data_IF_893892673331
#
_entry.id   IF_893892673331
#
_cell.length_a   1.000
_cell.length_b   1.000
_cell.length_c   1.000
_cell.angle_alpha   90.00
_cell.angle_beta   90.00
_cell.angle_gamma   90.00
#
_symmetry.space_group_name_H-M   'P 1'
#
loop_
_entity.id
_entity.type
_entity.pdbx_description
1 polymer ?
#
# COMPACT_ATOMS: atom_id res chain seq x y z
N UNK A 1 -13.92 -46.80 -18.30
CA UNK A 1 -13.09 -47.12 -17.72
C UNK A 1 -12.27 -45.90 -18.59
N UNK A 2 -12.01 -44.81 -18.44
CA UNK A 2 -11.11 -43.90 -17.21
C UNK A 2 -9.96 -43.41 -18.11
N UNK A 3 -9.83 -42.50 -18.35
CA UNK A 3 -8.91 -41.61 -19.32
C UNK A 3 -8.94 -40.10 -18.71
N UNK A 4 -8.25 -39.74 -17.41
CA UNK A 4 -8.90 -38.42 -17.14
C UNK A 4 -7.35 -38.67 -15.84
N UNK A 5 -6.72 -37.34 -15.76
CA UNK A 5 -6.04 -36.51 -15.17
C UNK A 5 -4.56 -35.48 -15.62
N UNK A 6 -4.52 -36.03 -16.64
CA UNK A 6 -3.65 -35.38 -17.45
C UNK A 6 -3.30 -33.90 -18.19
N UNK A 7 -4.72 -33.51 -18.28
CA UNK A 7 -4.97 -32.09 -18.61
C UNK A 7 -5.58 -31.01 -18.08
N UNK A 8 -5.48 -30.69 -16.72
CA UNK A 8 -6.07 -30.14 -16.07
C UNK A 8 -5.52 -29.06 -15.55
N UNK A 9 -3.99 -28.96 -16.11
CA UNK A 9 -2.95 -27.99 -15.36
C UNK A 9 -2.54 -27.05 -16.48
N UNK A 10 -2.97 -27.20 -17.96
CA UNK A 10 -2.76 -26.48 -19.17
C UNK A 10 -3.76 -25.16 -19.82
N UNK A 11 -4.70 -25.35 -19.18
CA UNK A 11 -6.20 -24.95 -19.70
C UNK A 11 -6.74 -24.07 -18.65
N UNK A 12 -5.61 -22.90 -17.87
CA UNK A 12 -6.38 -21.74 -16.98
C UNK A 12 -5.52 -20.40 -17.20
N UNK A 13 -4.40 -20.61 -18.68
CA UNK A 13 -4.13 -19.59 -19.09
C UNK A 13 -4.44 -19.09 -20.26
N UNK A 14 -5.78 -19.60 -21.16
CA UNK A 14 -5.96 -19.15 -22.09
C UNK A 14 -7.38 -18.40 -21.91
N UNK A 15 -8.02 -17.89 -20.75
CA UNK A 15 -9.07 -17.16 -20.40
C UNK A 15 -9.14 -15.79 -20.13
N UNK A 16 -8.11 -14.95 -20.31
CA UNK A 16 -8.25 -13.50 -20.03
C UNK A 16 -7.00 -12.73 -20.58
N UNK A 17 -7.78 -12.91 -21.93
CA UNK A 17 -7.17 -12.00 -23.52
C UNK A 17 -8.32 -11.37 -24.43
N UNK A 18 -9.63 -11.10 -23.39
CA UNK A 18 -10.82 -10.20 -24.07
C UNK A 18 -10.87 -9.35 -23.05
N UNK A 19 -10.25 -8.01 -23.04
CA UNK A 19 -10.85 -6.64 -22.21
C UNK A 19 -12.32 -6.53 -23.21
N UNK A 20 -13.19 -5.66 -22.53
CA UNK A 20 -14.08 -5.09 -23.17
C UNK A 20 -13.96 -4.31 -24.58
N UNK A 21 -13.37 -4.47 -25.19
CA UNK A 21 -12.35 -3.50 -26.29
C UNK A 21 -12.98 -3.21 -27.81
N UNK A 22 -13.33 -4.39 -28.04
CA UNK A 22 -13.78 -4.87 -29.07
C UNK A 22 -14.86 -4.44 -30.16
N UNK A 23 -15.78 -4.28 -29.13
CA UNK A 23 -17.05 -3.56 -29.33
C UNK A 23 -17.35 -2.20 -29.91
N UNK A 24 -16.05 -1.46 -30.31
CA UNK A 24 -16.00 -0.31 -30.69
C UNK A 24 -15.96 0.28 -31.92
N UNK A 25 -15.99 -0.83 -32.93
CA UNK A 25 -15.36 -0.67 -34.49
C UNK A 25 -16.78 -0.42 -35.02
N UNK A 26 -17.61 0.14 -34.98
CA UNK A 26 -18.70 0.58 -36.54
C UNK A 26 -19.50 1.91 -35.77
N UNK A 27 -19.63 2.90 -36.33
CA UNK A 27 -19.99 4.30 -36.87
C UNK A 27 -20.18 5.47 -35.34
N UNK A 28 -20.29 6.27 -35.17
CA UNK A 28 -20.58 7.85 -34.90
C UNK A 28 -19.60 8.62 -34.28
N UNK A 29 -20.06 10.06 -34.36
CA UNK A 29 -18.42 11.44 -34.31
C UNK A 29 -18.46 11.72 -32.65
N UNK A 30 -17.43 11.68 -32.52
CA UNK A 30 -16.78 12.26 -31.20
C UNK A 30 -17.95 12.13 -30.29
N UNK A 31 -17.30 10.69 -29.76
CA UNK A 31 -17.49 10.42 -27.93
C UNK A 31 -16.01 11.34 -27.18
N UNK A 32 -16.72 12.34 -26.30
CA UNK A 32 -16.06 13.04 -25.63
C UNK A 32 -15.15 12.30 -24.92
N UNK A 33 -13.74 12.79 -24.86
CA UNK A 33 -12.87 12.28 -24.04
C UNK A 33 -13.54 12.28 -22.64
N UNK A 34 -13.77 10.42 -21.69
CA UNK A 34 -14.23 10.65 -20.40
C UNK A 34 -12.36 11.00 -19.61
N UNK A 35 -12.66 12.16 -18.88
CA UNK A 35 -11.63 12.00 -18.08
C UNK A 35 -11.87 11.24 -16.86
N UNK A 36 -10.61 10.32 -16.98
CA UNK A 36 -10.95 9.80 -15.48
C UNK A 36 -10.76 10.56 -14.52
N UNK A 37 -11.20 10.16 -13.43
CA UNK A 37 -10.58 10.61 -11.90
C UNK A 37 -9.13 10.54 -11.78
N UNK A 38 -8.83 11.80 -11.13
CA UNK A 38 -7.10 11.35 -10.96
C UNK A 38 -6.60 10.13 -9.75
N UNK A 39 -7.72 9.31 -9.18
CA UNK A 39 -7.38 8.15 -8.56
C UNK A 39 -7.35 6.77 -9.35
N UNK A 40 -7.69 6.92 -10.86
CA UNK A 40 -7.89 5.75 -11.47
C UNK A 40 -6.43 5.99 -12.03
N UNK A 41 -5.73 7.13 -12.18
CA UNK A 41 -4.27 7.11 -12.76
C UNK A 41 -3.48 6.44 -11.52
N UNK A 42 -2.60 5.41 -12.06
CA UNK A 42 -1.85 4.53 -11.25
C UNK A 42 -0.12 5.22 -11.11
N UNK A 43 -0.18 5.11 -9.90
CA UNK A 43 1.05 5.64 -9.18
C UNK A 43 1.20 7.80 -9.38
N UNK A 44 -0.03 8.05 -9.05
CA UNK A 44 -0.36 9.27 -9.12
C UNK A 44 -0.24 10.04 -7.50
N UNK A 45 0.27 10.95 -7.39
CA UNK A 45 0.75 11.47 -6.25
C UNK A 45 -0.09 12.83 -6.24
N UNK A 46 -0.55 12.72 -5.11
CA UNK A 46 -1.27 13.96 -4.58
C UNK A 46 -0.77 15.64 -4.45
N UNK A 47 -1.58 16.63 -5.06
CA UNK A 47 -0.77 17.59 -5.38
C UNK A 47 -1.13 18.78 -3.92
N UNK A 48 -2.09 17.91 -2.87
CA UNK A 48 -2.00 18.98 -1.70
C UNK A 48 -3.31 18.28 -0.34
N UNK A 49 -3.08 18.20 0.31
CA UNK A 49 -3.79 17.41 1.63
C UNK A 49 -5.28 16.96 1.18
N UNK A 50 -5.95 18.21 0.27
CA UNK A 50 -7.62 17.80 -0.32
C UNK A 50 -7.44 16.63 -1.03
N UNK A 51 -6.59 16.53 -1.96
CA UNK A 51 -6.40 15.64 -3.06
C UNK A 51 -6.22 13.92 -2.40
N UNK A 52 -5.14 14.53 -1.75
CA UNK A 52 -4.68 13.13 -0.67
C UNK A 52 -5.94 12.89 0.13
N UNK A 53 -6.75 13.43 0.91
CA UNK A 53 -8.02 12.89 1.61
C UNK A 53 -8.70 12.17 0.77
N UNK A 54 -9.44 12.99 -0.62
CA UNK A 54 -10.47 12.11 -1.49
C UNK A 54 -9.70 10.77 -2.38
N UNK A 55 -8.59 10.30 -2.20
CA UNK A 55 -7.77 9.19 -2.15
C UNK A 55 -8.01 8.65 -1.33
N UNK A 56 -7.48 8.99 0.04
CA UNK A 56 -8.10 7.80 1.35
C UNK A 56 -9.33 7.49 1.49
N UNK A 57 -10.59 8.83 1.26
CA UNK A 57 -11.94 8.18 1.56
C UNK A 57 -12.60 7.51 0.04
N UNK A 58 -11.86 7.59 -0.85
CA UNK A 58 -12.01 6.44 -2.57
C UNK A 58 -11.57 5.43 -1.64
N UNK A 59 -10.43 5.11 -1.21
CA UNK A 59 -10.37 3.62 -1.40
C UNK A 59 -11.19 2.72 0.44
N UNK A 60 -11.00 3.54 1.43
CA UNK A 60 -11.89 3.36 2.23
C UNK A 60 -13.73 3.19 1.84
N UNK A 61 -14.07 3.81 1.00
CA UNK A 61 -15.67 3.55 0.38
C UNK A 61 -15.01 2.30 -0.64
N UNK A 62 -14.41 1.72 -1.03
CA UNK A 62 -14.15 0.76 -1.79
C UNK A 62 -13.61 -0.59 -1.40
N UNK A 63 -12.93 -0.70 -0.34
CA UNK A 63 -12.02 -1.66 0.59
C UNK A 63 -13.18 -2.64 0.69
N UNK A 64 -12.34 -3.72 0.69
CA UNK A 64 -12.77 -4.93 1.06
C UNK A 64 -11.75 -5.77 2.24
N UNK A 65 -12.22 -6.37 3.22
CA UNK A 65 -14.30 -5.74 4.04
C UNK A 65 -13.58 -4.73 4.10
N UNK A 66 -14.95 -4.43 4.20
CA UNK A 66 -15.39 -2.85 4.69
C UNK A 66 -14.90 -2.18 5.32
N UNK A 67 -15.17 -1.38 6.17
CA UNK A 67 -14.50 -0.17 6.87
C UNK A 67 -15.44 -0.62 8.00
N UNK A 68 -16.30 -1.13 8.42
CA UNK A 68 -17.01 -1.92 9.17
C UNK A 68 -16.74 -2.75 10.22
N UNK A 69 -15.79 -3.85 9.57
CA UNK A 69 -15.41 -4.89 9.03
C UNK A 69 -13.91 -5.00 10.03
N UNK A 70 -13.24 -4.00 10.08
CA UNK A 70 -11.77 -3.76 9.61
C UNK A 70 -11.73 -3.29 11.52
N UNK A 71 -10.29 -3.82 11.68
CA UNK A 71 -9.70 -3.15 12.99
C UNK A 71 -9.15 -2.03 12.64
N UNK A 72 -9.52 -1.37 12.97
CA UNK A 72 -8.88 0.45 13.44
C UNK A 72 -7.61 0.42 14.59
N UNK A 73 -6.71 1.01 14.10
CA UNK A 73 -5.25 1.13 15.35
C UNK A 73 -5.59 2.50 15.96
N UNK A 74 -5.55 2.48 17.09
CA UNK A 74 -6.11 3.28 18.20
C UNK A 74 -4.90 3.98 18.73
N UNK A 75 -3.64 3.62 18.93
CA UNK A 75 -2.53 3.76 19.21
C UNK A 75 -1.81 4.68 18.18
N UNK A 76 -0.58 5.26 18.34
CA UNK A 76 0.32 6.12 17.69
C UNK A 76 1.57 6.04 18.25
N UNK A 77 2.19 3.92 18.39
CA UNK A 77 3.45 4.21 18.65
C UNK A 77 4.04 3.82 17.21
N UNK A 78 5.47 4.03 17.47
CA UNK A 78 6.15 4.19 16.40
C UNK A 78 5.85 2.74 15.14
N UNK A 79 5.94 3.38 13.56
CA UNK A 79 5.81 2.48 12.54
C UNK A 79 7.05 2.42 12.02
N UNK A 80 7.26 1.71 11.35
CA UNK A 80 8.47 1.51 10.24
C UNK A 80 8.06 0.68 9.08
N UNK A 81 8.69 1.65 7.96
CA UNK A 81 8.67 1.20 6.33
C UNK A 81 9.79 0.83 5.82
N UNK A 82 9.73 0.47 4.62
CA UNK A 82 10.51 -0.03 3.76
C UNK A 82 10.24 0.31 2.43
N UNK A 83 11.18 0.98 1.87
CA UNK A 83 10.97 1.79 0.62
C UNK A 83 11.96 1.79 -0.22
N UNK A 84 12.23 1.77 -1.63
CA UNK A 84 13.02 1.68 -2.09
C UNK A 84 13.70 3.23 -2.83
N UNK A 85 12.19 4.34 -2.57
CA UNK A 85 12.58 5.58 -3.38
C UNK A 85 13.54 6.36 -1.88
N UNK A 86 14.15 7.37 -2.35
CA UNK A 86 15.11 7.83 -1.13
C UNK A 86 14.80 8.93 -0.78
N UNK A 87 14.64 9.56 0.78
CA UNK A 87 14.13 10.12 1.52
C UNK A 87 13.71 11.81 0.49
N UNK A 88 14.53 12.18 0.06
CA UNK A 88 14.82 13.52 -0.97
C UNK A 88 13.71 13.34 -1.94
N UNK A 89 13.57 12.20 -2.05
CA UNK A 89 11.84 11.93 -3.24
C UNK A 89 10.52 11.96 -2.20
N UNK A 90 10.42 12.01 -1.05
CA UNK A 90 9.08 11.86 -0.61
C UNK A 90 9.28 13.05 0.40
N UNK A 91 10.05 13.55 1.27
CA UNK A 91 9.90 14.62 2.44
C UNK A 91 9.05 15.64 2.07
N UNK A 92 8.50 16.01 0.85
CA UNK A 92 7.94 17.15 0.71
C UNK A 92 6.45 16.53 -0.34
N UNK A 93 5.90 15.50 -0.20
CA UNK A 93 4.81 14.44 -0.54
C UNK A 93 4.28 13.44 0.61
N UNK A 94 3.56 12.35 -0.39
CA UNK A 94 3.28 11.58 0.19
C UNK A 94 3.81 10.09 -0.11
N UNK A 95 3.39 9.57 0.95
CA UNK A 95 3.59 7.78 0.75
C UNK A 95 2.07 7.35 -0.04
N UNK A 96 2.31 7.38 -1.37
CA UNK A 96 1.06 6.97 -2.21
C UNK A 96 1.12 5.24 -2.25
N UNK A 97 -0.13 5.03 -2.48
CA UNK A 97 -0.42 3.29 -3.01
C UNK A 97 -0.20 3.49 -3.93
N UNK A 98 0.11 1.90 -4.63
CA UNK A 98 0.76 2.11 -6.07
C UNK A 98 -0.56 1.87 -6.97
N UNK A 99 -2.01 1.89 -6.55
CA UNK A 99 -3.02 1.60 -7.29
C UNK A 99 -4.82 1.98 -6.49
N UNK A 100 -4.90 3.20 -6.23
CA UNK A 100 -6.01 3.75 -5.37
C UNK A 100 -7.21 2.88 -5.85
N UNK A 101 -7.92 2.18 -6.93
CA UNK A 101 -8.83 1.55 -7.64
C UNK A 101 -8.71 0.21 -6.62
N UNK A 102 -7.24 -0.60 -6.57
CA UNK A 102 -7.28 -1.88 -5.90
C UNK A 102 -7.37 -2.18 -4.46
N UNK A 103 -8.64 -2.12 -4.09
CA UNK A 103 -9.01 -1.82 -2.37
C UNK A 103 -9.42 -3.01 -1.59
N UNK A 104 -8.75 -4.11 -2.14
CA UNK A 104 -8.88 -5.55 -1.57
C UNK A 104 -7.73 -5.64 -0.42
N UNK A 105 -7.94 -5.39 0.65
CA UNK A 105 -7.14 -5.55 1.94
C UNK A 105 -6.37 -7.06 2.19
N UNK A 106 -7.07 -7.63 1.72
CA UNK A 106 -7.14 -9.63 1.61
C UNK A 106 -5.78 -9.83 0.21
N UNK A 107 -5.89 -9.21 -0.74
CA UNK A 107 -5.33 -9.03 -2.21
C UNK A 107 -3.41 -8.29 -2.04
N UNK A 108 -3.66 -7.37 -1.00
CA UNK A 108 -3.12 -6.14 -1.29
C UNK A 108 -1.85 -6.31 -0.73
N UNK A 109 -1.35 -7.71 -0.11
CA UNK A 109 0.08 -8.12 -0.01
C UNK A 109 1.07 -8.65 -1.16
N UNK A 110 0.17 -9.28 -2.31
CA UNK A 110 0.70 -9.65 -3.49
C UNK A 110 1.05 -8.55 -4.36
N UNK A 111 0.85 -7.13 -4.34
CA UNK A 111 0.21 -6.64 -5.88
C UNK A 111 0.31 -4.99 -5.64
N UNK A 112 -0.41 -4.94 -6.72
CA UNK A 112 -0.64 -2.92 -6.41
C UNK A 112 -1.73 -2.41 -5.83
N UNK A 113 -1.99 -2.27 -4.76
CA UNK A 113 -3.25 -2.06 -3.85
C UNK A 113 -3.24 -0.81 -3.15
N UNK A 114 -4.30 0.11 -3.18
CA UNK A 114 -4.38 1.14 -2.44
C UNK A 114 -4.38 1.39 -1.08
N UNK A 115 -3.34 0.31 -0.45
CA UNK A 115 -2.90 0.66 0.88
C UNK A 115 -1.29 1.02 0.32
N UNK A 116 -0.87 1.60 1.80
CA UNK A 116 0.35 1.35 2.08
C UNK A 116 0.55 0.75 3.33
N UNK A 117 1.96 -0.78 3.21
CA UNK A 117 1.79 -1.37 4.21
C UNK A 117 3.00 -0.40 5.30
N UNK A 118 2.73 -0.74 6.38
CA UNK A 118 3.95 -0.64 7.41
C UNK A 118 3.80 -1.72 8.04
N UNK A 119 4.53 -1.67 9.41
CA UNK A 119 4.62 -2.57 10.52
C UNK A 119 5.24 -1.76 11.89
N UNK A 120 4.68 -2.34 12.78
CA UNK A 120 5.34 -2.23 14.85
C UNK A 120 6.76 -3.22 14.21
N UNK A 121 6.79 -4.12 13.42
CA UNK A 121 8.47 -4.47 14.21
C UNK A 121 9.50 -3.82 12.98
N UNK A 122 10.34 -2.95 14.01
CA UNK A 122 12.03 -2.40 13.29
C UNK A 122 12.38 -3.70 12.70
N UNK A 123 12.67 -4.79 12.78
CA UNK A 123 13.67 -5.76 12.04
C UNK A 123 12.64 -6.46 11.07
N UNK A 124 11.39 -6.13 10.81
CA UNK A 124 10.52 -7.02 9.42
C UNK A 124 11.86 -7.09 8.42
N UNK A 125 11.90 -7.87 7.63
CA UNK A 125 13.00 -8.72 6.98
C UNK A 125 11.83 -8.13 5.32
N UNK A 126 11.37 -6.88 5.46
CA UNK A 126 10.64 -6.66 4.00
C UNK A 126 11.39 -6.10 3.09
N UNK A 127 11.55 -6.09 1.64
CA UNK A 127 12.46 -5.35 0.50
C UNK A 127 12.39 -3.89 0.84
N UNK A 128 13.43 -3.07 0.87
CA UNK A 128 13.40 -2.01 0.76
C UNK A 128 14.71 -1.75 0.68
N UNK A 129 15.46 -0.64 -0.26
CA UNK A 129 16.70 0.17 0.28
C UNK A 129 17.08 1.18 1.44
N UNK A 130 15.38 1.50 2.02
CA UNK A 130 15.45 2.60 3.05
C UNK A 130 14.51 2.20 3.98
N UNK A 131 14.87 2.33 5.50
CA UNK A 131 13.27 2.11 6.44
C UNK A 131 13.08 3.49 6.75
N UNK A 132 12.03 3.62 7.10
CA UNK A 132 11.91 4.98 7.11
C UNK A 132 10.80 4.22 8.59
N UNK A 133 11.23 5.53 9.65
CA UNK A 133 10.44 5.39 11.18
C UNK A 133 9.35 6.52 10.90
N UNK A 134 8.12 6.14 11.16
CA UNK A 134 6.95 7.14 11.66
C UNK A 134 6.78 7.53 12.82
N UNK A 135 6.07 8.64 13.10
CA UNK A 135 6.16 8.58 14.61
C UNK A 135 4.61 9.50 14.94
N UNK A 136 3.63 9.57 15.54
CA UNK A 136 2.81 10.28 16.05
C UNK A 136 1.80 10.40 14.14
N UNK A 137 1.49 9.15 13.63
CA UNK A 137 0.47 8.78 12.73
C UNK A 137 0.29 7.77 13.32
N UNK A 138 -1.53 8.41 13.38
CA UNK A 138 -2.56 7.70 13.63
C UNK A 138 -3.48 6.92 12.82
N UNK A 139 -4.49 5.99 13.77
CA UNK A 139 -4.85 5.69 12.54
C UNK A 139 -4.35 4.11 11.67
N UNK A 140 -4.96 3.81 10.77
CA UNK A 140 -4.38 2.81 10.32
C UNK A 140 -5.58 1.59 10.23
N UNK A 141 -5.11 0.34 9.97
CA UNK A 141 -6.14 -0.91 9.45
C UNK A 141 -4.62 -1.98 9.98
N UNK A 142 -5.05 -2.28 11.04
CA UNK A 142 -4.57 -3.20 12.28
C UNK A 142 -4.65 -4.85 11.06
N UNK A 143 -3.66 -5.25 10.26
CA UNK A 143 -4.45 -6.09 9.53
C UNK A 143 -3.93 -7.53 10.16
N UNK A 144 -3.12 -7.83 11.69
CA UNK A 144 -3.14 -8.72 12.22
C UNK A 144 -4.62 -9.07 12.99
N UNK A 145 -5.15 -7.86 13.35
CA UNK A 145 -5.80 -7.71 14.42
C UNK A 145 -7.36 -7.89 13.53
N UNK A 146 -7.45 -7.78 12.04
CA UNK A 146 -8.23 -8.05 11.34
C UNK A 146 -8.67 -9.52 10.29
N UNK A 147 -7.45 -9.89 9.80
CA UNK A 147 -7.44 -10.66 9.09
C UNK A 147 -6.84 -12.27 10.14
N UNK A 148 -6.35 -12.42 11.22
CA UNK A 148 -5.99 -13.08 11.73
C UNK A 148 -4.80 -13.94 11.65
N UNK A 149 -4.89 -14.85 12.34
CA UNK A 149 -3.29 -15.67 11.18
C UNK A 149 -3.64 -16.40 9.96
N UNK A 150 -4.91 -16.08 9.25
CA UNK A 150 -5.06 -16.03 8.32
C UNK A 150 -4.37 -15.56 7.41
N UNK A 151 -3.73 -14.68 7.31
CA UNK A 151 -2.42 -14.23 6.87
C UNK A 151 -1.45 -13.69 7.31
N UNK A 152 -0.63 -14.64 6.69
CA UNK A 152 1.02 -15.03 6.76
C UNK A 152 1.39 -15.01 8.03
N UNK A 153 0.21 -15.90 9.06
CA UNK A 153 0.60 -16.57 10.70
C UNK A 153 0.88 -14.84 11.42
N UNK A 154 -0.28 -14.18 10.99
CA UNK A 154 0.17 -12.66 12.28
C UNK A 154 1.12 -12.31 12.62
N UNK A 155 2.59 -12.45 11.90
CA UNK A 155 3.82 -12.45 12.58
C UNK A 155 4.00 -10.88 11.61
N UNK A 156 3.69 -10.67 11.16
CA UNK A 156 4.44 -8.93 10.29
C UNK A 156 3.42 -8.34 11.08
N UNK A 157 2.96 -8.03 12.09
CA UNK A 157 2.46 -6.57 13.01
C UNK A 157 2.15 -5.96 12.06
N UNK A 158 1.33 -5.76 10.57
CA UNK A 158 1.34 -5.23 9.52
C UNK A 158 -0.35 -3.58 9.93
N UNK A 159 0.19 -2.69 9.76
CA UNK A 159 -0.65 -1.79 9.74
C UNK A 159 -0.83 -1.11 8.18
N UNK A 160 -2.26 -1.28 7.68
CA UNK A 160 -2.15 -0.64 6.33
C UNK A 160 -2.91 0.85 6.07
N UNK A 161 -2.68 1.34 5.67
CA UNK A 161 -3.18 3.23 5.50
C UNK A 161 -3.68 3.28 4.15
N UNK A 162 -5.29 3.32 4.39
CA UNK A 162 -5.80 3.17 3.24
C UNK A 162 -5.33 4.69 2.08
N UNK A 163 -4.97 4.63 1.13
CA UNK A 163 -4.52 5.92 0.29
C UNK A 163 -3.63 6.65 0.74
N UNK A 164 -2.66 5.76 1.77
CA UNK A 164 -1.31 6.25 2.33
C UNK A 164 -1.35 7.65 2.98
N UNK A 165 -0.20 7.88 3.19
CA UNK A 165 -0.11 8.99 4.11
C UNK A 165 1.09 10.41 4.03
N UNK A 166 1.02 11.63 4.73
CA UNK A 166 2.03 12.17 3.97
C UNK A 166 3.52 11.83 5.19
N UNK A 167 3.98 12.64 4.07
CA UNK A 167 5.35 12.19 4.48
C UNK A 167 6.27 12.95 5.89
N UNK A 168 5.46 13.98 5.86
CA UNK A 168 5.21 14.43 7.34
C UNK A 168 5.70 14.01 8.84
N UNK A 169 5.12 12.91 8.52
CA UNK A 169 4.79 12.16 9.45
C UNK A 169 6.35 11.16 9.74
N UNK A 170 7.22 11.14 8.97
CA UNK A 170 8.48 10.40 9.04
C UNK A 170 9.59 11.46 9.62
N UNK A 171 9.77 10.56 11.28
CA UNK A 171 11.07 10.64 12.16
C UNK A 171 12.23 11.05 12.05
N UNK A 172 12.70 9.72 11.10
CA UNK A 172 13.84 9.42 10.92
C UNK A 172 14.07 8.17 9.81
N UNK A 173 15.17 8.21 8.76
CA UNK A 173 15.37 6.86 8.30
C UNK A 173 16.37 6.41 8.24
N UNK A 174 17.14 5.17 7.42
CA UNK A 174 18.47 4.46 7.17
C UNK A 174 18.55 3.87 6.50
N UNK A 175 19.88 3.50 5.83
CA UNK A 175 19.69 2.63 4.41
C UNK A 175 19.76 1.09 5.27
N UNK A 176 19.50 0.68 4.45
CA UNK A 176 19.41 -1.20 4.38
C UNK A 176 20.85 -1.36 4.00
N UNK A 177 21.77 -1.76 3.98
CA UNK A 177 23.03 -2.23 3.94
C UNK A 177 22.90 -3.38 2.78
N UNK A 178 21.97 -4.48 3.49
CA UNK A 178 22.38 -5.74 2.76
C UNK A 178 20.67 -6.04 2.17
N UNK A 179 20.44 -4.41 1.21
CA UNK A 179 18.98 -5.34 0.51
C UNK A 179 18.91 -6.02 -0.19
N UNK A 180 19.79 -6.78 -1.01
CA UNK A 180 19.72 -8.04 -1.56
C UNK A 180 18.98 -9.68 -1.12
N UNK A 181 19.90 -9.42 0.46
CA UNK A 181 19.42 -10.22 1.37
C UNK A 181 17.64 -10.11 1.47
N UNK A 182 17.45 -9.07 1.78
CA UNK A 182 16.14 -9.18 2.46
C UNK A 182 15.02 -9.56 1.54
N UNK A 183 13.85 -10.56 2.17
CA UNK A 183 12.80 -11.06 1.66
C UNK A 183 13.82 -12.68 1.37
N UNK A 184 14.60 -12.91 2.04
CA UNK A 184 15.33 -14.26 2.49
C UNK A 184 14.67 -15.16 3.25
N UNK A 185 14.78 -14.14 4.53
CA UNK A 185 14.72 -14.44 6.14
C UNK A 185 15.81 -14.18 6.75
N UNK A 186 16.99 -13.37 6.02
CA UNK A 186 18.00 -12.92 6.93
C UNK A 186 17.30 -11.57 7.28
N UNK A 187 17.96 -11.33 9.03
CA UNK A 187 17.86 -9.96 9.27
C UNK A 187 18.27 -8.80 8.61
N UNK A 188 17.55 -7.64 8.44
CA UNK A 188 18.15 -6.38 8.02
C UNK A 188 19.72 -6.01 9.47
N UNK A 189 19.95 -5.42 8.12
CA UNK A 189 20.98 -4.26 8.55
C UNK A 189 21.56 -2.91 8.29
N UNK A 190 21.56 -1.89 8.90
CA UNK A 190 21.08 -0.72 8.60
C UNK A 190 22.82 -0.14 8.75
N UNK A 191 22.26 1.14 8.32
CA UNK A 191 23.40 2.06 8.38
C UNK A 191 22.45 3.02 10.21
N UNK A 192 23.39 3.82 10.39
CA UNK A 192 22.78 5.20 11.46
C UNK A 192 21.87 5.84 11.23
N UNK A 193 20.58 6.42 12.03
CA UNK A 193 20.15 6.96 11.87
C UNK A 193 19.60 8.15 11.24
N UNK A 194 19.15 9.00 10.35
CA UNK A 194 19.58 10.37 10.01
C UNK A 194 17.79 10.94 10.07
N UNK A 195 17.95 11.78 11.06
CA UNK A 195 16.92 12.77 12.11
C UNK A 195 16.35 13.32 10.58
N UNK A 196 14.83 13.65 10.34
CA UNK A 196 14.49 14.36 9.40
C UNK A 196 13.65 15.47 9.85
N UNK A 197 14.51 16.92 9.59
CA UNK A 197 14.80 17.95 9.73
C UNK A 197 13.27 18.70 9.57
N UNK A 198 11.84 18.55 8.37
CA UNK A 198 11.12 18.30 7.98
C UNK A 198 9.72 17.28 9.28
N UNK A 199 10.40 16.81 10.03
CA UNK A 199 9.51 16.21 10.66
C UNK A 199 8.47 16.75 11.32
N UNK A 200 7.11 16.72 11.18
CA UNK A 200 5.96 17.94 11.98
C UNK A 200 5.09 16.90 12.36
N UNK A 201 4.84 15.90 13.72
CA UNK A 201 3.46 15.06 14.22
C UNK A 201 2.49 16.23 14.47
N UNK A 202 2.34 17.60 13.93
CA UNK A 202 0.92 18.51 15.12
C UNK A 202 0.45 18.57 14.12
N UNK A 203 0.40 17.93 12.55
CA UNK A 203 -0.76 17.79 11.83
C UNK A 203 -1.87 16.97 12.05
N UNK A 204 -2.79 17.64 11.98
CA UNK A 204 -4.04 16.96 12.82
C UNK A 204 -4.23 15.82 12.88
N UNK A 205 -4.29 14.75 13.18
CA UNK A 205 -5.15 13.36 13.38
C UNK A 205 -6.53 13.67 12.92
N UNK A 206 -6.45 12.89 11.87
CA UNK A 206 -7.61 13.06 11.14
C UNK A 206 -7.39 11.99 9.87
N UNK A 207 -6.74 10.69 10.10
CA UNK A 207 -7.18 9.62 9.88
C UNK A 207 -7.97 8.77 10.49
N UNK A 208 -9.15 7.85 9.72
CA UNK A 208 -10.03 7.12 10.27
C UNK A 208 -9.59 6.39 10.87
N UNK A 209 -9.77 6.40 12.83
CA UNK A 209 -9.93 5.34 13.74
C UNK A 209 -11.13 4.73 14.24
#
# INVERSE_FOLDING_TARGET
>A
MSAGEAGVFTAVIRRFLRGPEQDLLRAGPAVGRVELPWFAKLGHVPKNDAEWRQGVDHVIQKMTPSADEVVWRKTDEPLYRYDDRPPGRLLDGYFTPHDYVDADLFQHIAGRSGFVSTTRNAEMSWSGRFQYELSGLGGGIDVDATAGARMYGGTQQEVAFPGGFPARFVSRWRSVLNPEELGRGMPPKFSEWVTNPRFDPSWERRLPA
#
